data_IF_176237396807
#
_entry.id   IF_176237396807
#
_cell.length_a   1.000
_cell.length_b   1.000
_cell.length_c   1.000
_cell.angle_alpha   90.00
_cell.angle_beta   90.00
_cell.angle_gamma   90.00
#
_symmetry.space_group_name_H-M   'P 1'
#
loop_
_entity.id
_entity.type
_entity.pdbx_description
1 polymer ?
#
# COMPACT_ATOMS: atom_id res chain seq x y z
N UNK A 1 -41.76 -37.69 21.80
CA UNK A 1 -39.86 -37.87 21.24
C UNK A 1 -39.46 -36.35 21.72
N UNK A 2 -39.06 -35.66 22.70
CA UNK A 2 -38.21 -34.56 22.94
C UNK A 2 -37.74 -34.50 24.63
N UNK A 3 -37.93 -35.50 25.29
CA UNK A 3 -37.21 -34.98 26.71
C UNK A 3 -36.30 -35.90 26.88
N UNK A 4 -35.87 -36.91 26.20
CA UNK A 4 -34.54 -37.29 25.64
C UNK A 4 -33.21 -36.77 25.32
N UNK A 5 -33.32 -35.95 24.52
CA UNK A 5 -32.43 -35.48 23.94
C UNK A 5 -31.83 -33.97 25.14
N UNK A 6 -32.63 -33.23 25.58
CA UNK A 6 -31.94 -32.33 26.81
C UNK A 6 -31.30 -33.33 28.04
N UNK A 7 -31.16 -33.99 28.19
CA UNK A 7 -30.78 -34.65 29.64
C UNK A 7 -29.01 -35.39 28.92
N UNK A 8 -29.23 -35.97 27.68
CA UNK A 8 -27.95 -36.03 26.86
C UNK A 8 -26.89 -35.15 26.95
N UNK A 9 -27.68 -33.72 26.67
CA UNK A 9 -26.68 -32.47 26.31
C UNK A 9 -26.13 -31.71 27.46
N UNK A 10 -26.65 -31.85 28.72
CA UNK A 10 -26.30 -31.57 29.78
C UNK A 10 -25.21 -32.28 30.60
N UNK A 11 -25.38 -33.74 30.58
CA UNK A 11 -24.13 -34.26 30.61
C UNK A 11 -23.46 -34.78 30.05
N UNK A 12 -22.99 -34.21 28.55
CA UNK A 12 -21.88 -34.16 27.75
C UNK A 12 -21.07 -32.40 27.95
N UNK A 13 -21.55 -31.65 28.86
CA UNK A 13 -21.25 -30.06 29.19
C UNK A 13 -20.64 -30.63 30.34
N UNK A 14 -21.00 -31.22 31.73
CA UNK A 14 -20.81 -31.63 32.71
C UNK A 14 -19.67 -32.74 33.34
N UNK A 15 -18.98 -33.62 31.46
CA UNK A 15 -17.99 -33.84 31.84
C UNK A 15 -16.76 -33.09 30.95
N UNK A 16 -17.08 -32.14 30.37
CA UNK A 16 -16.39 -31.47 29.59
C UNK A 16 -15.56 -30.59 30.41
N UNK A 17 -16.49 -30.09 31.10
CA UNK A 17 -15.87 -28.80 32.44
C UNK A 17 -14.67 -29.29 33.17
N UNK A 18 -15.26 -30.85 33.46
CA UNK A 18 -14.51 -31.35 34.52
C UNK A 18 -12.78 -32.34 34.16
N UNK A 19 -12.83 -32.31 33.11
CA UNK A 19 -11.17 -32.73 32.49
C UNK A 19 -10.25 -31.65 32.88
N UNK A 20 -10.71 -30.01 31.65
CA UNK A 20 -9.39 -29.32 31.94
C UNK A 20 -9.32 -28.99 33.53
N UNK A 21 -10.17 -28.78 34.63
CA UNK A 21 -9.60 -28.06 35.97
C UNK A 21 -8.90 -29.53 36.59
N UNK A 22 -8.91 -30.39 36.14
CA UNK A 22 -7.98 -31.63 36.71
C UNK A 22 -6.78 -30.89 36.55
N UNK A 23 -6.13 -31.35 35.41
CA UNK A 23 -5.48 -30.70 34.60
C UNK A 23 -4.63 -29.13 35.25
N UNK A 24 -5.36 -28.43 35.48
CA UNK A 24 -5.02 -27.09 35.89
C UNK A 24 -3.96 -27.30 37.41
N UNK A 25 -4.97 -28.04 38.13
CA UNK A 25 -4.73 -28.24 39.26
C UNK A 25 -3.67 -28.90 39.16
N UNK A 26 -2.89 -30.22 38.79
CA UNK A 26 -1.95 -31.06 38.63
C UNK A 26 -1.06 -30.21 38.39
N UNK A 27 -1.06 -29.16 37.17
CA UNK A 27 -0.24 -28.28 36.88
C UNK A 27 0.03 -27.18 37.83
N UNK A 28 -0.56 -26.64 38.48
CA UNK A 28 -0.98 -25.94 39.90
C UNK A 28 0.39 -26.86 41.05
N UNK A 29 -0.05 -28.34 41.21
CA UNK A 29 0.74 -28.68 42.29
C UNK A 29 2.25 -28.96 41.52
N UNK A 30 2.59 -29.27 40.53
CA UNK A 30 3.77 -29.05 40.20
C UNK A 30 4.52 -28.37 39.90
N UNK A 31 4.12 -26.88 39.74
CA UNK A 31 4.49 -25.65 40.23
C UNK A 31 4.75 -25.46 41.43
N UNK A 32 4.16 -25.47 42.11
CA UNK A 32 4.40 -25.66 43.83
C UNK A 32 5.55 -26.69 44.34
N UNK A 33 5.69 -27.68 43.58
CA UNK A 33 6.77 -28.43 43.88
C UNK A 33 8.12 -28.39 43.56
N UNK A 34 8.48 -27.22 42.63
CA UNK A 34 9.55 -27.01 41.66
C UNK A 34 10.21 -26.24 43.14
N UNK A 35 11.47 -27.15 42.86
CA UNK A 35 12.74 -26.66 44.18
C UNK A 35 13.54 -25.75 43.41
N UNK A 36 14.19 -24.60 44.37
CA UNK A 36 15.20 -23.87 43.84
C UNK A 36 16.38 -24.61 42.52
N UNK A 37 16.79 -25.80 42.76
CA UNK A 37 17.11 -26.38 41.70
C UNK A 37 16.93 -26.55 40.37
N UNK A 38 15.52 -26.90 40.07
CA UNK A 38 14.89 -27.07 39.24
C UNK A 38 14.43 -25.34 38.77
N UNK A 39 14.66 -24.16 39.45
CA UNK A 39 14.29 -23.29 39.07
C UNK A 39 15.27 -22.56 38.26
N UNK A 40 16.88 -22.99 38.98
CA UNK A 40 18.01 -22.64 38.38
C UNK A 40 17.99 -23.42 37.00
N UNK A 41 17.57 -24.76 36.70
CA UNK A 41 17.49 -25.71 35.33
C UNK A 41 16.84 -24.59 34.22
N UNK A 42 15.68 -24.31 34.89
CA UNK A 42 14.56 -23.42 33.94
C UNK A 42 15.60 -22.11 33.39
N UNK A 43 15.50 -21.25 34.50
CA UNK A 43 16.89 -20.13 34.33
C UNK A 43 17.67 -20.24 33.10
N UNK A 44 18.31 -21.03 33.58
CA UNK A 44 19.58 -21.96 32.35
C UNK A 44 19.21 -21.81 31.25
N UNK A 45 18.14 -22.79 31.07
CA UNK A 45 17.84 -23.46 29.88
C UNK A 45 17.15 -22.15 28.97
N UNK A 46 16.35 -21.06 29.93
CA UNK A 46 15.83 -19.93 29.06
C UNK A 46 17.05 -19.06 28.83
N UNK A 47 17.85 -18.52 29.67
CA UNK A 47 19.23 -17.84 29.11
C UNK A 47 20.39 -18.46 28.22
N UNK A 48 20.69 -19.56 27.92
CA UNK A 48 21.09 -20.09 27.07
C UNK A 48 20.26 -20.10 26.13
N UNK A 49 18.82 -20.56 25.90
CA UNK A 49 17.80 -20.42 24.65
C UNK A 49 18.27 -19.20 23.80
N UNK A 50 18.12 -18.35 24.75
CA UNK A 50 18.38 -16.92 24.26
C UNK A 50 20.03 -16.55 23.72
N UNK A 51 20.39 -17.48 23.91
CA UNK A 51 22.39 -16.99 23.28
C UNK A 51 22.35 -17.54 22.60
N UNK A 52 22.00 -18.83 22.71
CA UNK A 52 21.83 -19.88 20.94
C UNK A 52 20.89 -19.47 20.07
N UNK A 53 19.89 -18.52 20.19
CA UNK A 53 19.04 -18.01 19.39
C UNK A 53 19.61 -16.76 18.53
N UNK A 54 20.22 -15.94 19.51
CA UNK A 54 21.58 -14.96 18.79
C UNK A 54 22.05 -14.92 17.75
N UNK A 55 23.05 -15.90 17.58
CA UNK A 55 23.69 -16.94 16.80
C UNK A 55 23.29 -17.35 15.26
N UNK A 56 21.95 -17.87 15.67
CA UNK A 56 21.57 -18.81 14.41
C UNK A 56 20.34 -17.96 13.91
N UNK A 57 20.01 -16.61 14.43
CA UNK A 57 19.55 -14.79 13.13
C UNK A 57 20.09 -15.16 12.14
N UNK A 58 19.90 -15.53 11.45
CA UNK A 58 20.49 -14.62 9.88
C UNK A 58 20.47 -13.97 9.44
N UNK A 59 21.68 -13.09 9.54
CA UNK A 59 21.80 -11.78 9.51
C UNK A 59 21.28 -11.26 8.48
N UNK A 60 20.06 -10.50 8.21
CA UNK A 60 19.61 -10.09 6.86
C UNK A 60 20.31 -9.40 5.98
N UNK A 61 20.58 -10.41 4.80
CA UNK A 61 21.63 -10.03 4.22
C UNK A 61 21.12 -8.29 3.54
N UNK A 62 22.41 -7.75 3.15
CA UNK A 62 22.06 -6.02 2.83
C UNK A 62 21.25 -6.29 1.21
N UNK A 63 20.43 -5.69 1.11
CA UNK A 63 19.69 -6.27 -0.61
C UNK A 63 20.19 -4.92 -1.52
N UNK A 64 21.19 -5.32 -2.24
CA UNK A 64 21.45 -4.70 -3.34
C UNK A 64 20.99 -4.20 -4.58
N UNK A 65 20.37 -3.17 -4.44
CA UNK A 65 19.64 -2.82 -5.82
C UNK A 65 19.91 -1.98 -6.90
N UNK A 66 21.42 -2.54 -7.28
CA UNK A 66 22.20 -1.97 -8.34
C UNK A 66 21.82 -2.92 -9.58
N UNK A 67 21.32 -4.36 -9.38
CA UNK A 67 21.10 -5.11 -10.54
C UNK A 67 19.73 -5.63 -10.26
N UNK A 68 19.06 -5.45 -11.10
CA UNK A 68 17.80 -5.68 -11.89
C UNK A 68 16.95 -7.51 -10.94
N UNK A 69 16.98 -7.20 -9.56
CA UNK A 69 16.70 -8.36 -9.54
C UNK A 69 14.96 -8.00 -9.10
N UNK A 70 14.17 -9.34 -9.94
CA UNK A 70 12.96 -9.36 -10.34
C UNK A 70 12.57 -9.57 -8.26
N UNK A 71 11.71 -8.45 -7.51
CA UNK A 71 11.58 -8.57 -6.38
C UNK A 71 10.67 -10.05 -6.05
N UNK A 72 11.05 -10.77 -5.37
CA UNK A 72 10.07 -11.91 -4.67
C UNK A 72 8.82 -11.69 -4.27
N UNK A 73 7.95 -11.83 -4.35
CA UNK A 73 6.70 -11.85 -3.86
C UNK A 73 7.20 -11.32 -2.21
N UNK A 74 7.76 -12.40 -1.32
CA UNK A 74 8.34 -12.37 -0.36
C UNK A 74 8.95 -11.10 0.17
N UNK A 75 9.80 -10.31 -0.63
CA UNK A 75 10.54 -9.04 -0.58
C UNK A 75 9.46 -7.57 -0.38
N UNK A 76 8.34 -7.88 -0.97
CA UNK A 76 7.30 -6.74 -1.20
C UNK A 76 6.21 -6.99 -0.09
N UNK A 77 6.26 -7.97 0.38
CA UNK A 77 5.43 -8.15 1.66
C UNK A 77 6.31 -7.99 3.05
N UNK A 78 7.34 -8.12 2.92
CA UNK A 78 8.67 -7.54 4.33
C UNK A 78 8.60 -6.19 4.71
N UNK A 79 8.31 -5.15 4.18
CA UNK A 79 8.98 -3.99 4.03
C UNK A 79 7.70 -3.21 4.28
N UNK A 80 6.28 -3.46 4.54
CA UNK A 80 5.22 -2.56 4.76
C UNK A 80 4.71 -3.33 5.73
N UNK A 81 4.99 -3.03 6.63
CA UNK A 81 4.12 -3.45 8.28
C UNK A 81 2.32 -2.85 8.20
N UNK A 82 2.44 -1.63 7.60
CA UNK A 82 1.37 -0.49 7.90
C UNK A 82 0.35 -0.98 6.36
N UNK A 83 -0.20 0.00 6.00
CA UNK A 83 -1.39 0.21 4.78
C UNK A 83 -0.27 0.40 3.88
N UNK A 84 -1.40 -0.17 2.93
CA UNK A 84 -0.86 -0.41 1.33
C UNK A 84 -1.59 0.09 0.29
N UNK A 85 -1.51 0.75 -0.64
CA UNK A 85 -1.94 1.96 -1.60
C UNK A 85 -1.76 1.16 -2.69
N UNK A 86 -2.57 0.47 -3.75
CA UNK A 86 -2.73 -0.28 -4.70
C UNK A 86 -3.69 0.63 -5.90
N UNK A 87 -2.58 0.82 -7.22
CA UNK A 87 -3.22 1.56 -8.25
C UNK A 87 -3.14 0.56 -9.03
N UNK A 88 -5.05 0.83 -9.53
CA UNK A 88 -5.06 -0.31 -10.79
C UNK A 88 -6.13 0.63 -12.20
N UNK A 89 -5.16 0.87 -13.32
CA UNK A 89 -5.69 1.28 -14.34
C UNK A 89 -6.04 0.48 -15.47
N UNK A 90 -7.29 0.71 -15.98
CA UNK A 90 -8.09 0.10 -16.96
C UNK A 90 -8.72 0.34 -18.07
N UNK A 91 -8.59 -0.59 -19.04
CA UNK A 91 -9.38 -0.50 -20.40
C UNK A 91 -10.13 -1.14 -21.04
N UNK A 92 -11.56 -0.85 -20.67
CA UNK A 92 -12.46 -1.58 -21.79
C UNK A 92 -13.66 -0.43 -22.61
N UNK A 93 -14.24 -1.03 -23.06
CA UNK A 93 -14.73 -0.03 -24.32
C UNK A 93 -15.64 1.35 -23.67
N UNK A 94 -16.61 0.56 -22.35
CA UNK A 94 -17.30 1.84 -21.85
C UNK A 94 -16.59 2.82 -20.80
N UNK A 95 -15.42 3.02 -21.16
CA UNK A 95 -14.45 4.19 -19.97
C UNK A 95 -15.65 5.23 -19.56
N UNK A 96 -16.19 4.97 -18.72
CA UNK A 96 -17.05 5.95 -17.60
C UNK A 96 -16.31 5.90 -16.01
N UNK A 97 -16.68 7.00 -15.94
CA UNK A 97 -16.90 7.44 -14.11
C UNK A 97 -17.48 6.25 -13.35
N UNK A 98 -18.81 6.51 -13.90
CA UNK A 98 -19.65 5.33 -13.21
C UNK A 98 -19.39 3.68 -13.82
N UNK A 99 -18.91 3.50 -14.69
CA UNK A 99 -19.22 2.01 -14.98
C UNK A 99 -17.86 1.59 -14.04
N UNK A 100 -16.77 2.59 -13.99
CA UNK A 100 -15.35 2.31 -13.11
C UNK A 100 -15.88 2.34 -11.65
N UNK A 101 -16.67 3.18 -11.28
CA UNK A 101 -17.17 2.55 -9.72
C UNK A 101 -17.79 1.73 -9.66
N UNK A 102 -19.00 1.33 -10.50
CA UNK A 102 -19.78 0.28 -9.96
C UNK A 102 -18.57 -1.35 -10.39
N UNK A 103 -17.75 -1.02 -10.91
CA UNK A 103 -16.39 -2.26 -11.14
C UNK A 103 -15.70 -2.17 -9.56
N UNK A 104 -15.23 -0.98 -9.49
CA UNK A 104 -15.11 -0.82 -8.12
C UNK A 104 -15.65 -1.48 -6.83
N UNK A 105 -16.79 -0.89 -6.80
CA UNK A 105 -17.89 -2.24 -6.16
C UNK A 105 -17.92 -3.01 -5.86
N UNK A 106 -18.08 -3.79 -7.33
CA UNK A 106 -17.77 -5.37 -7.59
C UNK A 106 -16.78 -5.89 -6.85
N UNK A 107 -15.76 -5.24 -7.21
CA UNK A 107 -14.10 -5.87 -6.71
C UNK A 107 -14.07 -5.88 -4.89
N UNK A 108 -15.06 -4.73 -4.79
CA UNK A 108 -14.71 -4.55 -2.69
C UNK A 108 -15.62 -5.16 -2.40
N UNK A 109 -17.03 -5.69 -2.65
CA UNK A 109 -17.83 -6.91 -2.48
C UNK A 109 -17.43 -8.55 -2.67
N UNK A 110 -16.69 -8.80 -3.84
CA UNK A 110 -16.01 -9.71 -3.71
C UNK A 110 -15.16 -10.13 -3.07
N UNK A 111 -13.79 -9.04 -3.02
CA UNK A 111 -12.78 -9.35 -1.90
C UNK A 111 -13.20 -9.48 -0.22
N UNK A 112 -13.95 -8.17 -0.04
CA UNK A 112 -14.69 -8.64 1.56
C UNK A 112 -15.54 -9.66 1.69
N UNK A 113 -16.21 -10.45 0.15
CA UNK A 113 -16.66 -12.01 0.84
C UNK A 113 -15.06 -12.75 0.94
N UNK A 114 -14.23 -12.41 0.51
CA UNK A 114 -12.86 -13.43 1.12
C UNK A 114 -12.68 -12.69 2.14
N UNK A 115 -12.72 -12.04 2.76
CA UNK A 115 -12.28 -11.71 4.09
C UNK A 115 -11.16 -10.42 4.25
N UNK A 116 -11.07 -9.87 3.09
CA UNK A 116 -10.13 -8.79 2.75
C UNK A 116 -10.67 -7.43 3.31
N UNK A 117 -10.62 -6.61 4.16
CA UNK A 117 -11.31 -5.06 4.39
C UNK A 117 -10.22 -4.61 3.34
N UNK A 118 -11.14 -3.90 2.35
CA UNK A 118 -10.12 -2.95 1.56
C UNK A 118 -11.31 -1.81 1.10
N UNK A 119 -10.81 -0.91 0.81
CA UNK A 119 -11.68 0.89 0.64
C UNK A 119 -10.95 0.72 -0.95
N UNK A 120 -12.01 1.37 -1.69
CA UNK A 120 -11.83 1.28 -3.18
C UNK A 120 -12.61 2.66 -3.88
N UNK A 121 -11.41 3.65 -4.43
CA UNK A 121 -11.43 4.67 -4.84
C UNK A 121 -11.60 5.04 -5.85
N UNK A 122 -12.24 6.12 -6.70
CA UNK A 122 -11.65 5.97 -8.06
C UNK A 122 -11.44 7.64 -8.24
N UNK A 123 -10.47 7.29 -8.82
CA UNK A 123 -9.60 8.41 -8.93
C UNK A 123 -10.25 9.36 -10.55
N UNK A 124 -10.23 8.59 -11.27
CA UNK A 124 -10.35 9.19 -12.30
C UNK A 124 -11.41 7.98 -13.31
N UNK A 125 -11.28 8.40 -14.79
CA UNK A 125 -12.74 7.18 -15.63
C UNK A 125 -11.82 6.02 -15.70
N UNK A 126 -10.82 6.27 -15.77
CA UNK A 126 -9.65 4.71 -16.11
C UNK A 126 -9.05 4.15 -14.64
N UNK A 127 -9.40 5.30 -13.85
CA UNK A 127 -8.43 4.95 -12.38
C UNK A 127 -8.80 5.02 -10.96
N UNK A 128 -8.58 3.30 -10.66
CA UNK A 128 -8.86 2.96 -9.11
C UNK A 128 -7.86 3.11 -8.19
N UNK A 129 -7.79 3.53 -7.01
CA UNK A 129 -7.23 3.25 -6.04
C UNK A 129 -7.73 2.55 -4.86
N UNK A 130 -6.77 1.23 -4.51
CA UNK A 130 -7.66 0.19 -3.20
C UNK A 130 -6.47 0.44 -2.54
N UNK A 131 -6.81 0.84 -0.89
CA UNK A 131 -6.20 1.08 -0.20
C UNK A 131 -6.33 -0.22 0.82
N UNK A 132 -5.60 -0.95 1.37
CA UNK A 132 -5.61 -2.19 2.45
C UNK A 132 -4.82 -1.69 3.96
N UNK A 133 -5.48 -2.27 4.44
CA UNK A 133 -5.25 -1.67 5.91
C UNK A 133 -4.07 -2.62 6.47
N UNK A 134 -3.61 -3.63 5.90
CA UNK A 134 -2.43 -3.99 6.03
C UNK A 134 -1.71 -5.12 4.36
N UNK A 135 -0.83 -4.86 4.71
CA UNK A 135 0.36 -5.04 3.11
C UNK A 135 0.72 -6.37 3.32
N UNK A 136 -0.15 -7.09 4.09
CA UNK A 136 0.38 -8.53 3.82
C UNK A 136 -0.57 -9.41 2.66
N UNK A 137 -1.63 -8.52 2.15
CA UNK A 137 -2.46 -9.08 1.19
C UNK A 137 -1.93 -8.72 -0.03
N UNK A 138 -1.07 -7.74 -0.08
CA UNK A 138 -0.63 -7.06 -1.59
C UNK A 138 -0.86 -7.53 -2.53
N UNK A 139 0.30 -8.53 -2.55
CA UNK A 139 1.01 -9.70 -3.58
C UNK A 139 -0.74 -10.39 -4.27
N UNK A 140 -1.33 -11.23 -3.18
CA UNK A 140 -2.64 -11.72 -3.57
C UNK A 140 -3.62 -10.54 -4.13
N UNK A 141 -3.46 -9.78 -3.48
CA UNK A 141 -4.71 -8.59 -4.95
C UNK A 141 -3.82 -8.16 -5.80
N UNK A 142 -2.73 -7.99 -5.94
CA UNK A 142 -2.02 -7.55 -7.31
C UNK A 142 -2.62 -8.94 -8.39
N UNK A 143 -1.70 -9.84 -7.61
CA UNK A 143 -2.66 -11.55 -8.92
C UNK A 143 -3.91 -11.24 -9.27
N UNK A 144 -4.61 -11.05 -7.95
CA UNK A 144 -6.43 -10.81 -8.44
C UNK A 144 -6.35 -9.81 -9.91
N UNK A 145 -5.97 -8.60 -9.32
CA UNK A 145 -6.12 -7.48 -10.65
C UNK A 145 -5.67 -7.67 -11.85
N UNK A 146 -4.31 -8.21 -11.97
CA UNK A 146 -3.63 -8.74 -13.07
C UNK A 146 -4.78 -10.06 -13.41
N UNK A 147 -5.28 -10.73 -12.69
CA UNK A 147 -6.46 -11.75 -13.21
C UNK A 147 -7.86 -11.44 -14.31
N UNK A 148 -7.66 -10.11 -14.04
CA UNK A 148 -8.96 -9.78 -14.39
C UNK A 148 -8.51 -9.13 -15.99
N UNK A 149 -9.50 -9.39 -17.21
CA UNK A 149 -8.98 -8.80 -18.20
C UNK A 149 -9.49 -7.25 -18.06
N UNK A 150 -10.05 -6.37 -17.14
CA UNK A 150 -10.59 -5.03 -17.62
C UNK A 150 -9.22 -4.07 -17.11
N UNK A 151 -7.99 -4.98 -16.11
CA UNK A 151 -7.06 -4.12 -16.15
C UNK A 151 -5.63 -4.45 -16.92
N UNK A 152 -5.06 -2.82 -17.09
CA UNK A 152 -4.20 -2.33 -18.36
C UNK A 152 -2.85 -2.46 -17.29
N UNK A 153 -2.97 -2.12 -16.45
CA UNK A 153 -1.81 -1.92 -15.91
C UNK A 153 -1.82 -1.71 -14.16
N UNK A 154 -1.13 -2.34 -13.13
CA UNK A 154 -1.60 -2.27 -11.93
C UNK A 154 -0.09 -1.82 -11.09
N UNK A 155 0.17 -0.71 -10.56
CA UNK A 155 1.00 0.13 -9.71
C UNK A 155 0.99 -0.18 -8.15
N UNK A 156 2.14 -0.78 -7.75
CA UNK A 156 2.47 -0.74 -6.48
C UNK A 156 3.48 -0.21 -5.87
N UNK A 157 3.92 0.38 -5.10
CA UNK A 157 5.39 1.12 -4.83
C UNK A 157 6.04 1.57 -5.86
N UNK A 158 5.39 2.26 -6.85
CA UNK A 158 6.25 2.99 -8.05
C UNK A 158 6.44 1.52 -9.05
N UNK A 159 6.05 -0.10 -8.66
CA UNK A 159 6.46 -1.06 -9.27
C UNK A 159 5.35 -0.83 -10.81
N UNK A 160 5.20 -0.62 -11.59
CA UNK A 160 3.99 -0.90 -12.79
C UNK A 160 4.26 -2.60 -12.80
N UNK A 161 3.19 -3.17 -13.34
CA UNK A 161 2.76 -4.90 -13.73
C UNK A 161 1.87 -4.16 -14.93
N UNK A 162 2.12 -4.77 -16.17
CA UNK A 162 1.45 -4.75 -17.30
C UNK A 162 0.12 -6.00 -17.25
N UNK A 163 -0.97 -5.73 -17.45
CA UNK A 163 -1.98 -6.88 -16.87
C UNK A 163 -2.70 -7.20 -18.40
N UNK A 164 -3.98 -8.12 -18.76
CA UNK A 164 -4.16 -8.26 -19.78
C UNK A 164 -4.48 -7.15 -20.64
N UNK A 165 -5.14 -6.09 -20.14
CA UNK A 165 -5.84 -5.18 -21.16
C UNK A 165 -5.14 -4.29 -21.96
N UNK A 166 -3.82 -4.28 -21.30
CA UNK A 166 -1.74 -4.01 -21.97
C UNK A 166 -2.22 -4.16 -23.54
N UNK A 167 -3.44 -3.76 -24.49
CA UNK A 167 -2.98 -3.66 -25.81
C UNK A 167 -2.32 -2.49 -26.54
N UNK A 168 -1.93 -2.64 -27.69
CA UNK A 168 -1.53 -1.39 -28.89
C UNK A 168 -2.44 -0.22 -28.42
N UNK A 169 -3.89 -0.54 -28.49
CA UNK A 169 -4.92 0.60 -28.50
C UNK A 169 -4.54 1.11 -27.07
N UNK A 170 -4.62 0.83 -25.96
CA UNK A 170 -3.83 1.09 -24.73
C UNK A 170 -2.39 2.34 -24.60
N UNK A 171 -1.62 1.52 -24.73
CA UNK A 171 -0.10 2.31 -25.42
C UNK A 171 -0.48 3.22 -25.78
N UNK A 172 -1.18 3.18 -27.20
CA UNK A 172 -1.10 4.94 -27.95
C UNK A 172 -1.93 5.57 -27.25
N UNK A 173 -2.45 5.34 -26.99
CA UNK A 173 -4.02 6.61 -25.77
C UNK A 173 -2.51 6.84 -24.66
N UNK A 174 -2.05 6.10 -23.94
CA UNK A 174 -0.81 6.48 -22.74
C UNK A 174 -0.15 7.30 -23.52
N UNK A 175 0.80 7.12 -24.63
CA UNK A 175 1.73 7.91 -25.43
C UNK A 175 0.99 9.35 -25.84
N UNK A 176 -0.45 9.20 -26.30
CA UNK A 176 -0.87 10.53 -26.49
C UNK A 176 -1.10 11.26 -25.32
N UNK A 177 -1.58 10.32 -24.50
CA UNK A 177 -1.45 11.77 -22.60
C UNK A 177 -0.84 12.45 -22.11
N UNK A 178 0.31 11.02 -22.32
CA UNK A 178 2.11 11.58 -22.34
C UNK A 178 2.88 12.93 -23.12
N UNK A 179 1.87 12.73 -24.49
CA UNK A 179 2.02 14.06 -25.31
C UNK A 179 2.05 15.40 -25.00
N UNK A 180 0.64 15.42 -25.27
CA UNK A 180 -0.26 16.33 -24.58
C UNK A 180 0.04 16.85 -23.71
N UNK A 181 0.21 16.12 -22.45
CA UNK A 181 0.92 16.69 -20.70
C UNK A 181 2.25 17.51 -21.05
N UNK A 182 2.88 16.47 -21.91
CA UNK A 182 4.30 17.48 -21.85
C UNK A 182 4.28 18.82 -22.89
N UNK A 183 3.28 18.71 -23.81
CA UNK A 183 3.10 19.86 -24.46
C UNK A 183 2.58 21.20 -23.88
N UNK A 184 1.58 21.01 -23.20
CA UNK A 184 0.71 21.75 -22.02
C UNK A 184 1.82 22.06 -21.17
N UNK A 185 2.27 21.48 -20.19
CA UNK A 185 3.76 21.68 -19.63
C UNK A 185 4.41 22.98 -19.93
N UNK A 186 5.23 22.52 -21.10
CA UNK A 186 5.98 23.31 -21.82
C UNK A 186 5.42 24.87 -22.56
N UNK A 187 4.02 24.78 -23.01
CA UNK A 187 3.44 25.85 -23.08
C UNK A 187 3.32 26.59 -22.32
N UNK A 188 3.31 25.82 -20.86
CA UNK A 188 2.83 26.64 -19.70
C UNK A 188 4.24 27.84 -19.12
N UNK A 189 5.21 26.55 -19.00
CA UNK A 189 7.08 27.06 -18.88
C UNK A 189 7.39 28.39 -19.96
N UNK A 190 6.95 28.28 -21.44
CA UNK A 190 6.73 29.48 -22.08
C UNK A 190 6.28 30.95 -21.85
N UNK A 191 5.02 30.19 -21.25
CA UNK A 191 4.44 31.67 -21.08
C UNK A 191 4.76 31.82 -19.74
N UNK A 192 5.33 31.48 -18.54
CA UNK A 192 5.47 32.56 -17.70
C UNK A 192 7.39 33.01 -17.58
N UNK A 193 8.04 32.08 -18.53
CA UNK A 193 9.36 32.78 -19.36
C UNK A 193 9.05 34.53 -19.65
N UNK A 194 7.68 34.54 -20.29
CA UNK A 194 7.37 35.41 -21.63
C UNK A 194 7.11 36.76 -20.85
N UNK A 195 6.75 36.45 -19.62
CA UNK A 195 5.56 37.11 -18.71
C UNK A 195 6.59 38.07 -17.48
N UNK A 196 7.56 36.75 -16.79
CA UNK A 196 9.07 37.41 -16.24
C UNK A 196 9.15 38.19 -16.94
N UNK A 197 9.83 38.04 -18.41
CA UNK A 197 10.27 38.96 -19.42
C UNK A 197 9.88 40.26 -19.92
N UNK A 198 8.49 39.96 -19.80
CA UNK A 198 7.77 41.88 -20.04
C UNK A 198 7.74 42.41 -18.63
N UNK A 199 7.89 41.28 -17.80
CA UNK A 199 7.93 42.40 -16.15
C UNK A 199 9.28 43.23 -16.00
N UNK A 200 10.15 42.38 -16.74
CA UNK A 200 11.66 42.68 -16.38
C UNK A 200 11.89 44.08 -17.22
N UNK A 201 11.09 43.47 -18.60
CA UNK A 201 11.26 44.85 -19.66
C UNK A 201 10.22 46.15 -18.62
N UNK A 202 9.26 45.94 -18.68
CA UNK A 202 8.37 47.09 -18.04
C UNK A 202 9.16 47.87 -16.53
N UNK A 203 9.39 46.81 -15.43
CA UNK A 203 10.57 47.53 -14.43
C UNK A 203 11.76 48.43 -15.43
N UNK A 204 12.55 47.73 -15.79
CA UNK A 204 13.32 48.55 -16.57
C UNK A 204 12.66 50.01 -17.51
N UNK A 205 11.79 49.79 -18.27
CA UNK A 205 11.34 50.96 -19.00
C UNK A 205 10.94 51.77 -17.69
N UNK A 206 10.51 51.84 -16.59
CA UNK A 206 9.69 52.67 -15.56
C UNK A 206 10.99 53.44 -15.29
N UNK A 207 12.44 52.01 -14.36
CA UNK A 207 13.47 52.86 -14.17
C UNK A 207 13.95 53.84 -14.95
N UNK A 208 14.24 53.85 -16.15
CA UNK A 208 14.75 54.33 -17.12
C UNK A 208 14.13 56.14 -17.39
N UNK A 209 12.64 56.00 -17.28
CA UNK A 209 12.00 56.87 -17.09
C UNK A 209 11.98 57.85 -16.33
N UNK A 210 11.92 56.85 -14.77
CA UNK A 210 12.47 57.86 -13.32
C UNK A 210 13.79 58.47 -13.42
N UNK A 211 14.73 58.05 -14.02
CA UNK A 211 16.05 58.80 -14.55
C UNK A 211 15.65 60.11 -15.39
N UNK A 212 15.22 59.90 -16.28
CA UNK A 212 15.62 60.75 -17.25
C UNK A 212 14.67 62.08 -16.77
N UNK A 213 13.22 61.87 -15.72
CA UNK A 213 12.90 62.91 -15.39
C UNK A 213 13.20 63.46 -14.04
N UNK A 214 14.37 63.00 -13.15
CA UNK A 214 15.13 62.87 -12.04
C UNK A 214 15.97 64.07 -12.66
N UNK A 215 16.65 63.89 -14.09
CA UNK A 215 18.08 64.72 -14.74
C UNK A 215 17.30 65.98 -15.06
N UNK A 216 16.71 65.96 -15.58
CA UNK A 216 15.73 67.54 -16.38
C UNK A 216 15.15 68.48 -14.76
N UNK A 217 15.06 67.55 -13.94
CA UNK A 217 15.08 68.02 -12.38
C UNK A 217 16.19 69.12 -12.03
N UNK A 218 17.11 68.36 -12.10
CA UNK A 218 18.77 68.92 -11.58
C UNK A 218 19.29 69.86 -12.56
N UNK A 219 18.72 70.36 -13.85
CA UNK A 219 19.37 71.54 -14.77
C UNK A 219 18.11 72.50 -14.72
N UNK A 220 17.33 72.79 -13.85
CA UNK A 220 16.19 74.21 -13.27
C UNK A 220 16.76 74.83 -12.10
N UNK A 221 17.50 73.94 -11.38
CA UNK A 221 18.16 74.93 -9.91
C UNK A 221 19.40 75.29 -10.66
#
# INVERSE_FOLDING_TARGET
>A
MRAAALQRSALVLWLSGALGVKDAREAAKRIAQLTDADLQRIDKELTEGDEVEAEWRPTPKPIDFSKGAKLTPEMLAGHNAGSAMVFAILHYDELTKEATERLGGRWAALLASAGLDLSVYTISEDRVLITLPHARHVTELREYLLAQPEVAEVEFNSLKASGPADGLAYRERVAAHDALSKSTRDKRIALDKAVKLAEEKATNRRRKKRRATAAMRKDEV
#
